data_IF_009732692635
#
_entry.id   IF_009732692635
#
_cell.length_a   1.000
_cell.length_b   1.000
_cell.length_c   1.000
_cell.angle_alpha   90.00
_cell.angle_beta   90.00
_cell.angle_gamma   90.00
#
_symmetry.space_group_name_H-M   'P 1'
#
loop_
_entity.id
_entity.type
_entity.pdbx_description
1 polymer ?
#
# COMPACT_ATOMS: atom_id res chain seq x y z
N UNK A 1 -38.00 0.16 30.62
CA UNK A 1 -37.22 0.40 29.38
C UNK A 1 -35.70 -0.37 29.36
N UNK A 2 -35.39 -1.40 29.26
CA UNK A 2 -34.98 -2.05 28.89
C UNK A 2 -33.69 -2.06 27.89
N UNK A 3 -32.60 -0.94 28.18
CA UNK A 3 -31.68 -0.76 27.46
C UNK A 3 -30.93 -2.38 26.30
N UNK A 4 -31.20 -2.52 25.27
CA UNK A 4 -30.90 -2.99 24.49
C UNK A 4 -29.50 -2.90 24.07
N UNK A 5 -28.49 -4.04 25.20
CA UNK A 5 -27.43 -3.95 24.52
C UNK A 5 -27.10 -3.88 22.87
N UNK A 6 -26.89 -3.03 22.03
CA UNK A 6 -26.54 -2.89 20.89
C UNK A 6 -25.04 -4.26 20.54
N UNK A 7 -25.35 -5.34 20.48
CA UNK A 7 -23.85 -6.12 20.06
C UNK A 7 -23.46 -5.93 18.93
N UNK A 8 -22.93 -4.99 18.73
CA UNK A 8 -22.33 -4.69 17.35
C UNK A 8 -21.38 -5.71 16.77
N UNK A 9 -21.71 -6.51 15.82
CA UNK A 9 -21.62 -7.18 14.76
C UNK A 9 -19.63 -6.97 14.79
N UNK A 10 -19.27 -7.48 15.48
CA UNK A 10 -17.22 -7.65 15.68
C UNK A 10 -16.61 -8.14 14.07
N UNK A 11 -16.10 -7.40 13.43
CA UNK A 11 -15.68 -7.56 12.31
C UNK A 11 -14.23 -8.05 12.61
N UNK A 12 -14.48 -9.34 12.97
CA UNK A 12 -12.88 -9.94 12.90
C UNK A 12 -11.96 -10.01 11.92
N UNK A 13 -10.57 -8.84 12.01
CA UNK A 13 -9.79 -8.69 10.86
C UNK A 13 -8.75 -9.56 11.43
N UNK A 14 -8.33 -10.42 10.58
CA UNK A 14 -6.54 -10.89 10.44
C UNK A 14 -5.63 -10.52 10.59
N UNK A 15 -5.15 -10.19 11.24
CA UNK A 15 -4.09 -8.68 11.14
C UNK A 15 -2.88 -9.56 10.31
N UNK A 16 -2.47 -11.45 10.14
CA UNK A 16 -1.65 -11.39 9.10
C UNK A 16 -1.96 -11.48 7.76
N UNK A 17 -3.48 -11.31 7.22
CA UNK A 17 -3.81 -11.29 6.34
C UNK A 17 -3.44 -9.61 5.44
N UNK A 18 -3.60 -9.09 6.58
CA UNK A 18 -3.48 -7.43 6.29
C UNK A 18 -1.68 -7.10 5.99
N UNK A 19 -0.88 -7.59 7.35
CA UNK A 19 0.34 -7.90 6.54
C UNK A 19 0.95 -8.68 5.62
N UNK A 20 0.29 -9.63 4.60
CA UNK A 20 0.56 -10.37 3.42
C UNK A 20 -0.01 -9.27 2.39
N UNK A 21 -1.25 -8.15 2.55
CA UNK A 21 -1.84 -7.59 1.22
C UNK A 21 -1.06 -6.41 1.39
N UNK A 22 0.27 -6.09 2.66
CA UNK A 22 0.80 -4.86 2.84
C UNK A 22 2.39 -5.18 2.07
N UNK A 23 2.67 -6.24 1.93
CA UNK A 23 3.69 -6.94 1.48
C UNK A 23 3.38 -7.33 -0.19
N UNK A 24 2.59 -7.75 -0.64
CA UNK A 24 1.98 -7.53 -2.16
C UNK A 24 2.42 -6.28 -2.67
N UNK A 25 1.64 -4.81 -1.68
CA UNK A 25 1.68 -3.52 -2.30
C UNK A 25 3.30 -3.37 -2.15
N UNK A 26 4.23 -3.37 -1.39
CA UNK A 26 5.74 -3.60 -1.36
C UNK A 26 6.31 -4.27 -2.68
N UNK A 27 6.38 -4.98 -3.01
CA UNK A 27 6.15 -6.47 -4.24
C UNK A 27 6.21 -5.69 -5.80
N UNK A 28 4.59 -4.94 -5.70
CA UNK A 28 4.10 -3.89 -6.64
C UNK A 28 5.04 -3.05 -6.89
N UNK A 29 5.14 -2.44 -6.07
CA UNK A 29 6.06 -0.79 -5.64
C UNK A 29 7.34 -1.21 -6.05
N UNK A 30 7.60 -2.37 -5.97
CA UNK A 30 9.44 -2.90 -6.24
C UNK A 30 9.79 -3.15 -7.99
N UNK A 31 8.17 -3.64 -8.19
CA UNK A 31 8.46 -4.16 -9.50
C UNK A 31 8.38 -2.74 -10.26
N UNK A 32 7.27 -1.66 -10.04
CA UNK A 32 7.25 -0.59 -10.95
C UNK A 32 8.74 -0.26 -10.77
N UNK A 33 9.53 -0.34 -10.17
CA UNK A 33 10.89 0.68 -10.11
C UNK A 33 11.90 0.14 -10.62
N UNK A 34 11.70 -1.58 -10.95
CA UNK A 34 12.53 -2.64 -11.85
C UNK A 34 12.11 -2.34 -13.66
N UNK A 35 10.63 -2.42 -13.46
CA UNK A 35 10.31 -2.15 -14.60
C UNK A 35 10.73 -0.22 -15.50
N UNK A 36 10.60 0.65 -14.54
CA UNK A 36 11.38 1.54 -15.13
C UNK A 36 12.61 1.91 -15.21
N UNK A 37 13.28 1.20 -14.18
CA UNK A 37 14.80 0.86 -14.82
C UNK A 37 15.29 0.21 -15.66
N UNK A 38 14.76 -0.71 -15.84
CA UNK A 38 15.01 -1.40 -17.60
C UNK A 38 14.52 -0.94 -18.64
N UNK A 39 12.97 -0.34 -18.71
CA UNK A 39 12.66 0.03 -20.00
C UNK A 39 12.95 1.48 -20.00
N UNK A 40 13.39 2.21 -18.88
CA UNK A 40 13.32 3.74 -19.46
C UNK A 40 14.50 4.18 -20.61
N UNK A 41 15.99 3.39 -20.33
CA UNK A 41 16.91 3.49 -21.05
C UNK A 41 16.92 3.35 -22.49
N UNK A 42 16.28 2.30 -22.66
CA UNK A 42 15.86 1.96 -24.28
C UNK A 42 15.09 2.69 -24.84
N UNK A 43 14.17 3.21 -24.13
CA UNK A 43 13.03 4.31 -24.62
C UNK A 43 13.71 5.77 -24.88
N UNK A 44 14.46 6.02 -23.66
CA UNK A 44 15.24 7.48 -24.38
C UNK A 44 15.82 7.29 -25.48
N UNK A 45 16.82 5.92 -25.80
CA UNK A 45 17.93 5.80 -26.86
C UNK A 45 17.06 6.07 -28.58
N UNK A 46 15.88 4.89 -28.20
CA UNK A 46 14.87 5.51 -29.53
C UNK A 46 14.33 6.61 -29.38
N UNK A 47 14.13 7.53 -28.60
CA UNK A 47 13.56 8.87 -28.57
C UNK A 47 14.31 9.61 -29.48
N UNK A 48 16.13 9.53 -28.73
CA UNK A 48 17.18 10.02 -29.50
C UNK A 48 17.52 9.55 -30.96
N UNK A 49 16.96 8.91 -31.02
CA UNK A 49 17.37 8.31 -32.45
C UNK A 49 15.97 8.47 -33.28
N UNK A 50 15.04 9.43 -33.41
CA UNK A 50 13.81 9.53 -33.72
C UNK A 50 14.22 10.51 -34.76
N UNK A 51 14.10 11.01 -35.69
CA UNK A 51 13.77 12.01 -36.83
C UNK A 51 12.53 13.37 -37.07
N UNK A 52 13.38 14.22 -36.55
CA UNK A 52 11.94 15.35 -36.55
C UNK A 52 11.81 16.13 -35.20
N UNK A 53 11.88 17.37 -34.88
CA UNK A 53 11.84 18.10 -33.52
C UNK A 53 10.77 17.64 -32.66
N UNK A 54 9.58 17.94 -33.40
CA UNK A 54 8.35 17.92 -32.81
C UNK A 54 7.87 16.87 -32.10
N UNK A 55 8.33 15.46 -33.39
CA UNK A 55 7.50 14.05 -32.51
C UNK A 55 8.73 14.15 -31.88
N UNK A 56 9.73 13.99 -31.39
CA UNK A 56 11.16 14.02 -30.48
C UNK A 56 10.18 14.45 -29.19
N UNK A 57 9.90 15.68 -29.58
CA UNK A 57 9.38 16.51 -27.72
C UNK A 57 8.11 16.38 -27.50
N UNK A 58 7.10 15.54 -28.11
CA UNK A 58 6.09 14.73 -28.00
C UNK A 58 6.19 13.65 -27.46
N UNK A 59 7.51 13.13 -27.62
CA UNK A 59 7.72 11.91 -27.24
C UNK A 59 8.66 11.57 -25.96
N UNK A 60 9.51 12.88 -25.74
CA UNK A 60 9.35 13.33 -24.27
C UNK A 60 8.42 13.44 -23.36
N UNK A 61 7.69 14.39 -23.83
CA UNK A 61 6.89 14.62 -22.92
C UNK A 61 5.62 13.75 -22.47
N UNK A 62 5.37 12.71 -23.35
CA UNK A 62 4.90 11.41 -23.00
C UNK A 62 6.14 10.29 -21.79
N UNK A 63 6.99 10.56 -22.31
CA UNK A 63 7.79 9.77 -21.16
C UNK A 63 8.03 10.39 -19.63
N UNK A 64 7.91 12.06 -19.75
CA UNK A 64 7.45 12.26 -18.65
C UNK A 64 6.75 12.00 -17.46
N UNK A 65 5.46 12.38 -18.47
CA UNK A 65 4.25 11.88 -17.91
C UNK A 65 4.09 10.55 -17.22
N UNK A 66 4.83 9.50 -18.04
CA UNK A 66 4.86 8.46 -17.44
C UNK A 66 5.48 7.67 -16.70
N UNK A 67 6.37 9.04 -16.19
CA UNK A 67 7.09 8.93 -15.04
C UNK A 67 6.52 9.06 -13.51
N UNK A 68 5.45 10.29 -13.82
CA UNK A 68 5.06 10.65 -13.04
C UNK A 68 3.53 9.86 -12.54
N UNK A 69 3.11 9.48 -13.59
CA UNK A 69 1.81 8.70 -13.03
C UNK A 69 2.47 7.27 -12.33
N UNK A 70 3.86 6.26 -12.69
CA UNK A 70 4.68 5.52 -12.08
C UNK A 70 5.11 5.97 -10.82
N UNK A 71 5.43 7.39 -10.50
CA UNK A 71 5.80 7.73 -9.46
C UNK A 71 4.37 7.79 -8.34
N UNK A 72 3.76 8.27 -8.95
CA UNK A 72 2.16 8.30 -8.29
C UNK A 72 1.38 7.35 -7.60
N UNK A 73 1.41 5.85 -8.69
CA UNK A 73 1.42 4.96 -8.33
C UNK A 73 2.49 3.68 -7.10
N UNK A 74 3.26 4.07 -7.05
CA UNK A 74 4.37 3.94 -6.26
C UNK A 74 4.14 4.20 -5.07
N UNK A 75 3.73 5.95 -4.60
CA UNK A 75 3.48 6.57 -3.72
C UNK A 75 2.01 5.91 -3.32
N UNK A 76 1.26 5.79 -3.99
CA UNK A 76 -0.46 5.11 -3.38
C UNK A 76 -0.07 3.82 -2.70
N UNK A 77 0.74 2.24 -2.99
CA UNK A 77 0.95 1.60 -3.30
C UNK A 77 1.91 1.67 -1.47
N UNK A 78 2.77 2.49 -1.76
CA UNK A 78 3.81 2.68 -0.10
C UNK A 78 2.44 3.06 0.63
N UNK A 79 1.78 4.35 0.61
CA UNK A 79 0.48 4.58 1.25
C UNK A 79 -0.66 3.37 2.09
N UNK A 80 -0.75 2.58 1.24
CA UNK A 80 -1.71 1.24 1.25
C UNK A 80 -1.06 0.52 2.15
N UNK A 81 0.45 0.30 1.88
CA UNK A 81 1.35 -0.22 3.05
C UNK A 81 0.97 -0.16 3.85
N UNK A 82 1.31 0.90 4.07
CA UNK A 82 1.50 1.56 6.20
C UNK A 82 0.63 1.52 6.46
N UNK A 83 -1.08 1.88 6.09
CA UNK A 83 -2.21 1.85 6.42
C UNK A 83 -2.38 0.30 6.73
N UNK A 84 -2.51 -0.58 5.88
CA UNK A 84 -2.18 -2.37 6.38
C UNK A 84 -1.60 -2.83 7.64
N UNK A 85 -0.49 -2.26 7.52
CA UNK A 85 0.52 -2.64 8.46
C UNK A 85 0.13 -1.91 9.83
N UNK A 86 0.07 -0.63 9.74
CA UNK A 86 -0.83 0.11 11.69
C UNK A 86 -2.00 -0.41 11.24
N UNK A 87 -3.30 -0.66 10.65
CA UNK A 87 -4.92 -1.58 11.37
C UNK A 87 -4.18 -2.49 11.29
N UNK A 88 -3.55 -3.64 10.97
CA UNK A 88 -2.66 -4.87 11.57
C UNK A 88 -1.95 -4.63 13.33
N UNK A 89 -1.51 -3.74 13.46
CA UNK A 89 -0.96 -3.36 14.61
C UNK A 89 -1.74 -2.82 15.54
N UNK A 90 -2.81 -1.58 15.15
CA UNK A 90 -3.97 -1.70 15.84
C UNK A 90 -4.68 -2.55 16.58
N UNK A 91 -5.01 -3.78 15.34
CA UNK A 91 -6.14 -4.59 16.06
C UNK A 91 -4.77 -5.59 17.13
N UNK A 92 -3.85 -6.15 16.64
CA UNK A 92 -3.22 -6.58 17.14
C UNK A 92 -2.84 -5.88 18.88
N UNK A 93 -3.01 -4.93 19.03
CA UNK A 93 -2.72 -4.35 20.43
C UNK A 93 -4.22 -4.00 21.05
N UNK A 94 -5.26 -3.82 20.39
CA UNK A 94 -6.48 -3.62 20.40
C UNK A 94 -6.94 -5.32 21.46
N UNK A 95 -6.69 -6.49 20.51
CA UNK A 95 -6.59 -7.92 21.33
C UNK A 95 -6.16 -8.01 22.70
N UNK A 96 -4.84 -7.39 22.84
CA UNK A 96 -3.94 -8.00 23.69
C UNK A 96 -4.49 -6.74 24.96
N UNK A 97 -4.79 -5.75 24.80
CA UNK A 97 -5.62 -4.86 25.74
C UNK A 97 -6.90 -5.49 26.52
N UNK A 98 -7.47 -6.23 25.45
CA UNK A 98 -9.05 -6.92 25.88
C UNK A 98 -8.23 -7.96 26.65
N UNK A 99 -7.48 -9.24 26.03
CA UNK A 99 -7.45 -9.98 26.78
C UNK A 99 -6.95 -9.71 27.99
N UNK A 100 -5.75 -8.96 28.48
CA UNK A 100 -5.42 -8.36 29.71
C UNK A 100 -6.20 -7.90 30.63
N UNK A 101 -7.46 -6.81 30.40
CA UNK A 101 -8.41 -6.67 30.76
C UNK A 101 -9.40 -7.75 31.50
N UNK A 102 -9.40 -8.96 30.41
CA UNK A 102 -10.70 -10.10 31.13
C UNK A 102 -9.45 -11.40 32.15
N UNK A 103 -8.21 -11.36 31.88
CA UNK A 103 -7.31 -11.61 32.86
C UNK A 103 -7.42 -11.47 34.14
N UNK A 104 -7.26 -9.79 34.06
CA UNK A 104 -7.92 -8.91 35.46
C UNK A 104 -8.82 -9.24 35.99
N UNK A 105 -9.77 -9.16 35.41
CA UNK A 105 -11.38 -9.47 36.07
C UNK A 105 -11.66 -11.05 36.01
N UNK A 106 -10.34 -12.24 35.72
CA UNK A 106 -10.66 -13.48 36.40
C UNK A 106 -9.73 -13.74 37.49
N UNK A 107 -9.06 -12.93 38.27
CA UNK A 107 -8.29 -12.85 39.22
C UNK A 107 -9.26 -12.88 40.52
N UNK A 108 -10.00 -13.03 41.17
CA UNK A 108 -10.42 -12.53 42.61
C UNK A 108 -9.05 -12.62 43.71
N UNK A 109 -9.25 -11.22 44.52
CA UNK A 109 -8.70 -11.07 45.46
C UNK A 109 -8.14 -11.94 46.14
#
# INVERSE_FOLDING_TARGET
MSSGVAVGRETRVDPQRLLASASVCRDLRSGIGRMISEVEPETEAAIGATPGWLFRKALQDLMEAQRDDMRRLGQRLDSTAQALESSAGDYTRGENANAASFRRAEQPW
#
